data_IF_218176207050
#
_entry.id   IF_218176207050
#
_cell.length_a   1.000
_cell.length_b   1.000
_cell.length_c   1.000
_cell.angle_alpha   90.00
_cell.angle_beta   90.00
_cell.angle_gamma   90.00
#
_symmetry.space_group_name_H-M   'P 1'
#
loop_
_entity.id
_entity.type
_entity.pdbx_description
1 polymer ?
#
# COMPACT_ATOMS: atom_id res chain seq x y z
N UNK A 1 -109.78 -43.62 46.90
CA UNK A 1 -109.55 -44.46 48.39
C UNK A 1 -108.42 -44.35 49.31
N UNK A 2 -108.46 -43.25 50.10
CA UNK A 2 -107.97 -43.19 51.94
C UNK A 2 -106.93 -44.55 51.72
N UNK A 3 -105.98 -44.30 52.92
CA UNK A 3 -105.63 -43.40 53.79
C UNK A 3 -104.24 -43.43 54.39
N UNK A 4 -103.26 -42.43 54.84
CA UNK A 4 -102.63 -42.85 56.00
C UNK A 4 -101.71 -41.66 56.24
N UNK A 5 -101.72 -40.42 56.51
CA UNK A 5 -101.52 -40.13 58.01
C UNK A 5 -99.68 -40.04 58.59
N UNK A 6 -100.01 -38.54 59.09
CA UNK A 6 -99.38 -38.52 60.49
C UNK A 6 -97.86 -38.07 60.45
N UNK A 7 -97.66 -36.57 61.54
CA UNK A 7 -96.55 -36.66 62.27
C UNK A 7 -95.79 -35.42 61.10
N UNK A 8 -96.12 -34.14 61.71
CA UNK A 8 -96.23 -32.98 62.73
C UNK A 8 -94.59 -33.69 63.52
N UNK A 9 -93.44 -31.88 62.95
CA UNK A 9 -92.76 -31.78 63.55
C UNK A 9 -91.73 -30.58 63.18
N UNK A 10 -91.92 -29.82 62.73
CA UNK A 10 -91.32 -28.49 63.49
C UNK A 10 -90.76 -28.03 64.61
N UNK A 11 -89.27 -28.20 64.92
CA UNK A 11 -89.17 -26.36 65.13
C UNK A 11 -87.36 -26.10 64.79
N UNK A 12 -87.61 -24.88 64.34
CA UNK A 12 -86.19 -23.42 64.73
C UNK A 12 -85.08 -24.13 64.34
N UNK A 13 -84.35 -23.50 63.16
CA UNK A 13 -83.18 -22.74 63.42
C UNK A 13 -82.62 -22.08 61.97
N UNK A 14 -83.52 -20.86 62.75
CA UNK A 14 -82.31 -19.82 62.07
C UNK A 14 -80.71 -19.71 62.00
N UNK A 15 -79.99 -19.95 61.47
CA UNK A 15 -78.45 -19.89 61.86
C UNK A 15 -77.90 -19.25 60.59
N UNK A 16 -77.58 -18.18 60.87
CA UNK A 16 -76.44 -16.80 59.68
C UNK A 16 -75.77 -18.45 59.11
N UNK A 17 -75.20 -18.39 57.90
CA UNK A 17 -74.43 -19.07 57.36
C UNK A 17 -73.03 -17.53 56.76
N UNK A 18 -72.68 -17.11 57.98
CA UNK A 18 -71.75 -15.90 57.41
C UNK A 18 -70.77 -16.61 57.32
N UNK A 19 -70.07 -16.82 55.85
CA UNK A 19 -68.98 -17.82 55.05
C UNK A 19 -68.14 -16.65 54.92
N UNK A 20 -67.33 -16.66 56.61
CA UNK A 20 -66.07 -15.70 55.86
C UNK A 20 -65.39 -17.26 55.33
N UNK A 21 -64.93 -17.03 54.01
CA UNK A 21 -64.11 -17.37 53.45
C UNK A 21 -62.34 -16.85 53.78
N UNK A 22 -61.85 -18.31 54.04
CA UNK A 22 -60.71 -18.02 54.82
C UNK A 22 -59.49 -17.65 53.35
N UNK A 23 -59.49 -16.65 53.14
CA UNK A 23 -58.90 -16.18 51.79
C UNK A 23 -56.81 -16.85 52.78
N UNK A 24 -57.19 -17.88 52.82
CA UNK A 24 -55.36 -18.74 53.09
C UNK A 24 -55.02 -18.03 51.77
N UNK A 25 -54.09 -16.97 51.56
CA UNK A 25 -52.46 -16.81 51.10
C UNK A 25 -52.09 -18.55 51.20
N UNK A 26 -52.04 -19.18 50.44
CA UNK A 26 -51.33 -20.13 50.55
C UNK A 26 -50.12 -19.50 50.63
N UNK A 27 -48.83 -20.41 51.18
CA UNK A 27 -47.57 -19.81 51.52
C UNK A 27 -46.83 -19.92 49.89
N UNK A 28 -46.83 -18.94 48.73
CA UNK A 28 -45.91 -19.29 47.91
C UNK A 28 -44.38 -19.93 48.52
N UNK A 29 -44.08 -21.06 47.84
CA UNK A 29 -43.42 -21.83 48.60
C UNK A 29 -42.05 -21.25 48.16
N UNK A 30 -41.63 -20.44 49.14
CA UNK A 30 -40.54 -20.25 49.34
C UNK A 30 -39.19 -20.84 49.39
N UNK A 31 -38.92 -22.45 49.04
CA UNK A 31 -37.68 -23.31 48.81
C UNK A 31 -38.04 -23.62 47.35
N UNK A 32 -38.44 -22.78 46.52
CA UNK A 32 -37.79 -23.63 44.62
C UNK A 32 -36.37 -23.01 44.03
N UNK A 33 -36.04 -22.12 45.23
CA UNK A 33 -34.43 -22.14 44.52
C UNK A 33 -33.49 -21.63 46.13
N UNK A 34 -32.68 -22.57 46.50
CA UNK A 34 -31.46 -22.29 47.43
C UNK A 34 -31.04 -21.16 47.24
N UNK A 35 -30.52 -20.17 48.48
CA UNK A 35 -29.91 -18.97 47.89
C UNK A 35 -28.54 -18.56 47.06
N UNK A 36 -28.12 -20.20 47.49
CA UNK A 36 -26.74 -20.41 46.37
C UNK A 36 -27.59 -20.49 45.03
N UNK A 37 -28.31 -20.74 44.46
CA UNK A 37 -28.87 -21.27 43.21
C UNK A 37 -29.15 -19.38 42.68
N UNK A 38 -30.01 -18.47 43.29
CA UNK A 38 -29.97 -17.26 43.09
C UNK A 38 -28.78 -16.48 42.94
N UNK A 39 -27.88 -16.81 43.85
CA UNK A 39 -26.21 -16.15 43.90
C UNK A 39 -25.69 -16.60 42.34
N UNK A 40 -25.56 -18.30 42.04
CA UNK A 40 -25.12 -18.28 40.85
C UNK A 40 -25.55 -18.00 39.63
N UNK A 41 -26.88 -17.67 39.03
CA UNK A 41 -27.70 -16.72 38.33
C UNK A 41 -26.94 -15.82 38.24
N UNK A 42 -27.28 -15.04 39.31
CA UNK A 42 -26.45 -13.44 39.10
C UNK A 42 -25.06 -13.31 38.86
N UNK A 43 -24.11 -14.29 39.17
CA UNK A 43 -23.05 -14.63 38.63
C UNK A 43 -23.01 -14.57 37.18
N UNK A 44 -24.25 -16.08 36.80
CA UNK A 44 -24.08 -16.29 35.65
C UNK A 44 -24.61 -15.04 34.54
N UNK A 45 -24.97 -14.55 34.98
CA UNK A 45 -25.87 -13.63 34.09
C UNK A 45 -25.31 -12.40 33.73
N UNK A 46 -24.33 -12.39 35.23
CA UNK A 46 -23.31 -11.19 34.92
C UNK A 46 -21.54 -11.38 34.11
N UNK A 47 -21.45 -12.93 34.40
CA UNK A 47 -20.04 -13.34 33.75
C UNK A 47 -20.42 -13.84 32.03
N UNK A 48 -21.96 -13.53 31.62
CA UNK A 48 -22.24 -13.48 30.41
C UNK A 48 -22.03 -12.37 29.36
N UNK A 49 -22.13 -11.25 29.83
CA UNK A 49 -21.55 -9.85 28.89
C UNK A 49 -20.30 -9.95 28.70
N UNK A 50 -19.58 -9.84 30.44
CA UNK A 50 -18.16 -10.38 29.88
C UNK A 50 -17.67 -11.25 29.04
N UNK A 51 -17.74 -12.26 29.11
CA UNK A 51 -17.51 -13.34 28.11
C UNK A 51 -17.42 -13.08 26.68
N UNK A 52 -19.02 -12.21 26.07
CA UNK A 52 -18.93 -11.68 25.07
C UNK A 52 -18.31 -10.99 25.13
N UNK A 53 -17.61 -10.05 25.39
CA UNK A 53 -17.37 -8.20 25.46
C UNK A 53 -15.57 -8.84 25.15
N UNK A 54 -14.92 -10.27 25.99
CA UNK A 54 -13.83 -10.65 25.77
C UNK A 54 -13.96 -11.51 24.42
N UNK A 55 -14.90 -12.01 24.18
CA UNK A 55 -14.44 -12.61 22.68
C UNK A 55 -14.74 -12.10 21.46
N UNK A 56 -15.45 -10.92 21.57
CA UNK A 56 -15.64 -10.08 20.45
C UNK A 56 -14.13 -9.17 20.81
N UNK A 57 -13.47 -8.61 21.57
CA UNK A 57 -12.41 -7.80 21.48
C UNK A 57 -11.49 -8.72 21.50
N UNK A 58 -11.25 -10.18 21.52
CA UNK A 58 -9.94 -10.97 21.32
C UNK A 58 -10.23 -11.34 19.88
N UNK A 59 -11.32 -11.58 18.99
CA UNK A 59 -11.81 -11.69 17.82
C UNK A 59 -11.52 -10.36 16.63
N UNK A 60 -11.63 -9.17 17.57
CA UNK A 60 -11.20 -8.08 16.42
C UNK A 60 -9.72 -8.29 16.69
N UNK A 61 -8.85 -7.58 17.94
CA UNK A 61 -7.22 -8.04 17.59
C UNK A 61 -7.13 -8.95 16.88
N UNK A 62 -7.35 -10.25 16.83
CA UNK A 62 -6.95 -11.38 15.92
C UNK A 62 -6.70 -11.10 14.44
N UNK A 63 -8.10 -10.29 13.72
CA UNK A 63 -8.32 -9.78 12.77
C UNK A 63 -7.22 -8.83 12.42
N UNK A 64 -6.78 -7.49 13.67
CA UNK A 64 -5.91 -6.24 13.56
C UNK A 64 -4.65 -7.10 12.83
N UNK A 65 -4.64 -8.34 14.28
CA UNK A 65 -3.15 -8.90 13.89
C UNK A 65 -2.98 -9.47 12.53
N UNK A 66 -3.54 -10.18 12.13
CA UNK A 66 -3.70 -10.83 10.65
C UNK A 66 -3.76 -9.83 9.61
N UNK A 67 -4.35 -9.00 9.66
CA UNK A 67 -4.06 -7.54 8.45
C UNK A 67 -2.71 -7.45 8.51
N UNK A 68 -1.93 -6.73 10.14
CA UNK A 68 -0.47 -5.97 9.88
C UNK A 68 0.15 -6.96 9.25
N UNK A 69 0.44 -8.58 9.77
CA UNK A 69 0.76 -9.28 9.50
C UNK A 69 1.10 -9.83 7.95
N UNK A 70 -0.25 -9.29 6.95
CA UNK A 70 0.02 -9.29 5.64
C UNK A 70 0.29 -8.08 4.76
N UNK A 71 0.20 -7.02 5.89
CA UNK A 71 1.04 -5.53 5.17
C UNK A 71 2.94 -6.08 5.41
N UNK A 72 3.01 -6.24 6.72
CA UNK A 72 4.60 -6.76 6.96
C UNK A 72 5.20 -7.63 6.11
N UNK A 73 4.50 -8.74 5.17
CA UNK A 73 4.39 -9.68 4.35
C UNK A 73 4.79 -8.52 2.74
N UNK A 74 3.91 -7.72 2.60
CA UNK A 74 3.90 -6.75 1.22
C UNK A 74 5.07 -5.95 1.43
N UNK A 75 4.79 -5.48 2.76
CA UNK A 75 6.15 -4.29 2.74
C UNK A 75 7.40 -4.70 2.53
N UNK A 76 8.10 -6.34 3.27
CA UNK A 76 9.21 -6.49 2.67
C UNK A 76 9.34 -7.32 1.93
N UNK A 77 8.59 -7.55 0.37
CA UNK A 77 8.27 -7.74 -0.74
C UNK A 77 8.57 -6.26 -1.25
N UNK A 78 7.98 -5.65 -1.11
CA UNK A 78 7.97 -4.08 -1.69
C UNK A 78 9.37 -3.40 -1.73
N UNK A 79 9.96 -3.46 -0.51
CA UNK A 79 11.46 -3.46 -0.15
C UNK A 79 12.35 -4.21 -1.04
N UNK A 80 12.42 -5.03 -0.97
CA UNK A 80 13.18 -6.06 -2.34
C UNK A 80 12.47 -5.68 -3.92
N UNK A 81 11.30 -4.95 -4.17
CA UNK A 81 10.91 -4.89 -5.76
C UNK A 81 11.56 -3.74 -5.96
N UNK A 82 12.16 -2.36 -4.95
CA UNK A 82 12.15 -1.16 -5.32
C UNK A 82 13.14 -0.66 -5.65
N UNK A 83 14.72 -1.21 -5.74
CA UNK A 83 15.75 -1.49 -6.07
C UNK A 83 16.07 -2.02 -7.93
N UNK A 84 14.96 -2.65 -8.07
CA UNK A 84 14.80 -3.15 -9.74
C UNK A 84 14.03 -2.03 -10.39
N UNK A 85 13.18 -1.59 -9.51
CA UNK A 85 11.86 -0.49 -10.15
C UNK A 85 12.93 0.78 -10.48
N UNK A 86 13.58 1.18 -9.30
CA UNK A 86 14.73 2.40 -10.24
C UNK A 86 15.82 2.01 -10.92
N UNK A 87 16.33 0.64 -11.08
CA UNK A 87 16.69 0.42 -12.31
C UNK A 87 16.39 0.71 -13.84
N UNK A 88 15.20 0.15 -13.66
CA UNK A 88 14.31 0.19 -14.85
C UNK A 88 13.60 1.80 -14.88
N UNK A 89 13.66 2.34 -14.50
CA UNK A 89 13.13 3.71 -13.95
C UNK A 89 13.48 4.77 -14.59
N UNK A 90 14.91 5.13 -13.13
CA UNK A 90 15.97 6.08 -13.22
C UNK A 90 17.13 5.83 -14.38
N UNK A 91 16.80 5.40 -15.54
CA UNK A 91 17.89 5.20 -16.58
C UNK A 91 18.86 6.57 -16.76
N UNK A 92 19.70 5.98 -16.46
CA UNK A 92 21.17 7.12 -17.22
C UNK A 92 21.01 8.00 -18.05
N UNK A 93 21.04 9.12 -17.87
CA UNK A 93 21.14 10.33 -19.15
C UNK A 93 21.94 9.83 -20.35
N UNK A 94 21.46 10.64 -21.31
CA UNK A 94 22.34 9.81 -22.61
C UNK A 94 23.96 10.03 -22.77
N UNK A 95 24.46 9.30 -22.32
CA UNK A 95 26.13 8.68 -22.42
C UNK A 95 26.63 9.15 -20.91
N UNK A 96 26.00 9.01 -19.92
CA UNK A 96 26.51 8.59 -18.54
C UNK A 96 26.45 6.60 -18.80
N UNK A 97 27.42 5.86 -17.56
CA UNK A 97 27.48 4.24 -17.71
C UNK A 97 26.58 3.61 -17.06
N UNK A 98 26.11 2.65 -17.88
CA UNK A 98 25.36 1.67 -17.35
C UNK A 98 25.49 1.59 -15.75
N UNK A 99 24.67 1.48 -14.67
CA UNK A 99 24.74 0.86 -13.49
C UNK A 99 25.64 -0.48 -13.30
N UNK A 100 26.50 0.13 -12.70
CA UNK A 100 27.68 -1.18 -11.53
C UNK A 100 26.95 -2.75 -12.25
N UNK A 101 27.04 -3.68 -12.52
CA UNK A 101 26.94 -5.31 -13.07
C UNK A 101 26.72 -5.82 -11.57
N UNK A 102 26.93 -5.13 -10.38
CA UNK A 102 26.97 -6.01 -9.13
C UNK A 102 25.51 -5.24 -8.18
N UNK A 103 25.08 -4.03 -8.73
CA UNK A 103 24.04 -3.25 -8.47
C UNK A 103 22.93 -3.85 -9.38
N UNK A 104 22.89 -4.30 -10.58
CA UNK A 104 21.76 -5.17 -10.71
C UNK A 104 22.11 -6.51 -10.53
N UNK A 105 22.89 -7.30 -10.14
CA UNK A 105 22.58 -8.82 -10.30
C UNK A 105 22.29 -8.59 -8.51
N UNK A 106 22.64 -7.80 -7.68
CA UNK A 106 22.13 -7.23 -6.20
C UNK A 106 20.55 -7.65 -6.30
N UNK A 107 20.17 -6.16 -7.44
CA UNK A 107 18.70 -6.01 -7.20
C UNK A 107 17.48 -7.18 -7.52
N UNK A 108 18.42 -8.05 -8.51
CA UNK A 108 17.73 -9.09 -9.58
C UNK A 108 17.65 -10.63 -8.12
N UNK A 109 18.88 -10.31 -7.29
CA UNK A 109 18.82 -11.34 -6.00
C UNK A 109 18.04 -10.88 -5.02
N UNK A 110 17.35 -9.70 -4.42
CA UNK A 110 16.81 -9.90 -3.84
C UNK A 110 15.26 -9.93 -3.79
N UNK A 111 14.83 -10.22 -5.48
CA UNK A 111 13.69 -10.26 -5.81
C UNK A 111 13.29 -11.69 -5.88
N UNK A 112 14.28 -12.47 -6.77
CA UNK A 112 13.86 -13.85 -6.02
C UNK A 112 14.17 -14.71 -5.17
N UNK A 113 15.37 -14.07 -3.85
CA UNK A 113 15.43 -14.75 -2.81
C UNK A 113 13.78 -14.52 -1.99
N UNK A 114 13.41 -13.45 -2.26
CA UNK A 114 12.17 -12.65 -1.62
C UNK A 114 10.75 -13.68 -2.21
N UNK A 115 10.66 -13.73 -3.32
CA UNK A 115 10.36 -14.37 -4.49
C UNK A 115 9.60 -16.11 -3.85
N UNK A 116 11.17 -16.51 -3.78
CA UNK A 116 10.94 -18.20 -3.36
C UNK A 116 10.05 -18.08 -1.84
N UNK A 117 10.02 -17.09 -1.11
CA UNK A 117 9.29 -17.20 0.22
C UNK A 117 8.13 -16.95 0.19
N UNK A 118 7.85 -16.06 -0.20
CA UNK A 118 6.46 -14.72 -0.77
C UNK A 118 5.26 -15.21 -1.75
N UNK A 119 5.92 -15.42 -2.95
CA UNK A 119 5.14 -16.02 -3.97
C UNK A 119 4.02 -16.82 -3.77
N UNK A 120 3.71 -17.79 -2.98
CA UNK A 120 3.34 -18.61 -2.84
C UNK A 120 2.04 -17.85 -2.24
N UNK A 121 2.03 -17.01 -1.09
CA UNK A 121 1.60 -16.07 0.19
C UNK A 121 0.59 -15.03 -0.72
N UNK A 122 1.27 -14.43 -1.99
CA UNK A 122 0.81 -13.59 -2.57
C UNK A 122 0.20 -13.90 -3.81
N UNK A 123 0.52 -14.93 -4.45
CA UNK A 123 -0.21 -15.53 -5.35
C UNK A 123 1.05 -14.80 -6.48
N UNK A 124 2.27 -14.07 -6.53
CA UNK A 124 2.76 -13.56 -7.26
C UNK A 124 3.70 -14.30 -8.43
N UNK A 125 3.97 -15.23 -8.41
CA UNK A 125 5.19 -16.30 -8.74
C UNK A 125 5.01 -15.58 -10.56
N UNK A 126 3.54 -15.31 -11.12
CA UNK A 126 3.96 -15.22 -12.76
C UNK A 126 4.41 -13.58 -12.59
N UNK A 127 4.39 -12.76 -11.85
CA UNK A 127 4.47 -11.17 -12.13
C UNK A 127 6.33 -11.36 -11.39
N UNK A 128 6.94 -11.88 -10.58
CA UNK A 128 8.36 -12.14 -10.27
C UNK A 128 9.03 -12.73 -11.27
N UNK A 129 8.05 -13.97 -12.14
CA UNK A 129 9.18 -14.55 -13.03
C UNK A 129 9.11 -13.80 -14.52
N UNK A 130 8.44 -12.54 -14.37
CA UNK A 130 8.33 -11.63 -15.66
C UNK A 130 9.83 -10.60 -15.39
N UNK A 131 9.76 -10.21 -14.46
CA UNK A 131 10.91 -9.74 -13.64
C UNK A 131 12.14 -10.29 -13.99
N UNK A 132 12.21 -11.35 -13.48
CA UNK A 132 13.37 -12.19 -13.47
C UNK A 132 13.73 -12.27 -14.65
N UNK A 133 12.79 -12.69 -15.71
CA UNK A 133 13.23 -12.72 -17.39
C UNK A 133 13.75 -10.76 -17.68
N UNK A 134 12.51 -10.51 -17.46
CA UNK A 134 12.84 -8.94 -17.85
C UNK A 134 14.63 -8.40 -17.79
N UNK A 135 15.51 -8.56 -16.46
CA UNK A 135 16.70 -8.73 -16.03
C UNK A 135 17.38 -9.32 -16.77
N UNK A 136 17.35 -10.65 -17.25
CA UNK A 136 18.28 -11.64 -17.91
C UNK A 136 18.84 -11.04 -19.03
N UNK A 137 20.16 -11.39 -19.01
CA UNK A 137 21.18 -10.71 -20.17
C UNK A 137 20.80 -8.60 -19.72
N UNK A 138 20.56 -8.64 -19.10
CA UNK A 138 20.18 -6.77 -18.41
C UNK A 138 21.56 -5.89 -19.34
N UNK A 139 21.34 -5.30 -20.25
CA UNK A 139 21.95 -4.08 -20.83
C UNK A 139 21.57 -3.06 -20.90
N UNK A 140 20.38 -2.77 -19.90
CA UNK A 140 20.17 -1.48 -19.47
C UNK A 140 19.81 -0.62 -20.94
N UNK A 141 19.45 -0.88 -22.24
CA UNK A 141 18.89 -0.36 -23.40
C UNK A 141 17.59 -0.01 -22.87
N UNK A 142 16.92 1.31 -23.97
CA UNK A 142 15.20 1.56 -23.85
C UNK A 142 14.61 0.28 -23.93
N UNK A 143 14.45 -0.50 -24.42
CA UNK A 143 13.54 -1.37 -24.68
C UNK A 143 13.68 -2.01 -23.35
N UNK A 144 14.51 -3.02 -22.86
CA UNK A 144 14.90 -3.45 -21.61
C UNK A 144 14.47 -2.86 -20.27
N UNK A 145 14.59 -1.93 -20.23
CA UNK A 145 14.10 -0.53 -19.33
C UNK A 145 12.73 -0.77 -19.34
N UNK A 146 12.05 0.07 -20.23
CA UNK A 146 10.70 -0.45 -20.79
C UNK A 146 9.86 -1.46 -20.07
N UNK A 147 10.63 -2.82 -20.53
CA UNK A 147 9.70 -4.21 -20.38
C UNK A 147 9.98 -4.55 -19.09
N UNK A 148 11.44 -3.84 -18.25
CA UNK A 148 11.60 -4.17 -16.55
C UNK A 148 10.66 -3.39 -16.20
N UNK A 149 10.58 -2.21 -16.56
CA UNK A 149 9.70 -0.87 -15.66
C UNK A 149 8.35 -2.06 -15.17
N UNK A 150 7.75 -2.32 -16.36
CA UNK A 150 6.76 -3.21 -16.39
C UNK A 150 6.00 -4.01 -16.18
N UNK A 151 7.23 -4.82 -15.69
CA UNK A 151 7.46 -6.28 -15.57
C UNK A 151 6.97 -5.85 -13.74
N UNK A 152 8.30 -5.14 -13.17
CA UNK A 152 7.88 -4.37 -11.92
C UNK A 152 7.13 -3.64 -11.31
N UNK A 153 6.24 -3.04 -12.55
CA UNK A 153 5.15 -2.44 -12.00
C UNK A 153 3.87 -3.62 -11.29
N UNK A 154 3.85 -4.13 -12.49
CA UNK A 154 2.99 -5.54 -11.97
C UNK A 154 3.34 -6.15 -10.96
N UNK A 155 4.20 -6.49 -10.60
CA UNK A 155 4.74 -6.73 -9.30
C UNK A 155 3.96 -5.95 -7.91
N UNK A 156 4.53 -4.88 -8.13
CA UNK A 156 3.98 -4.20 -7.30
C UNK A 156 2.54 -4.01 -7.09
N UNK A 157 1.58 -4.27 -8.17
CA UNK A 157 0.41 -3.84 -7.97
C UNK A 157 -0.01 -5.53 -7.24
N UNK A 158 0.53 -6.14 -7.80
CA UNK A 158 -0.17 -7.40 -7.21
C UNK A 158 0.53 -7.81 -5.84
N UNK A 159 1.77 -7.19 -4.98
CA UNK A 159 2.12 -7.23 -3.96
C UNK A 159 0.95 -6.17 -3.24
N UNK A 160 0.53 -5.17 -3.81
CA UNK A 160 -0.33 -4.27 -3.09
C UNK A 160 -1.65 -4.74 -2.81
N UNK A 161 -2.27 -5.25 -3.69
CA UNK A 161 -3.56 -6.08 -4.27
C UNK A 161 -3.80 -7.15 -3.06
N UNK A 162 -2.69 -7.76 -2.95
CA UNK A 162 -2.90 -8.97 -1.86
C UNK A 162 -2.38 -8.73 -0.25
N UNK A 163 -1.30 -8.27 -0.18
CA UNK A 163 -0.86 -8.13 0.79
C UNK A 163 -1.70 -6.64 1.98
N UNK A 164 -2.71 -7.06 1.79
CA UNK A 164 -3.72 -5.74 2.36
C UNK A 164 -3.47 -4.40 2.23
N UNK A 165 -1.89 -3.54 1.98
CA UNK A 165 -1.25 -2.36 1.79
C UNK A 165 -2.25 -1.39 0.90
N UNK A 166 -2.99 -2.10 0.14
CA UNK A 166 -4.07 -0.81 -0.26
C UNK A 166 -5.64 -0.71 0.46
N UNK A 167 -5.54 -1.73 1.46
CA UNK A 167 -7.16 -2.31 2.20
C UNK A 167 -7.08 -1.54 3.84
N UNK A 168 -5.57 -0.63 4.17
CA UNK A 168 -5.60 -0.38 5.18
C UNK A 168 -6.77 0.70 5.61
N UNK A 169 -7.70 0.45 6.79
CA UNK A 169 -8.59 1.53 7.04
C UNK A 169 -8.52 2.52 7.46
N UNK A 170 -7.02 2.73 8.04
CA UNK A 170 -6.70 4.10 9.08
C UNK A 170 -6.22 4.97 7.55
N UNK A 171 -7.04 6.25 7.38
CA UNK A 171 -6.64 7.15 6.67
C UNK A 171 -5.18 7.67 6.00
N UNK A 172 -4.33 7.67 7.25
CA UNK A 172 -3.21 8.12 7.93
C UNK A 172 -2.00 7.43 6.80
N UNK A 173 -2.19 5.72 7.21
CA UNK A 173 -1.49 4.53 6.88
C UNK A 173 -1.75 4.71 5.48
N UNK A 174 -2.91 4.47 4.89
CA UNK A 174 -3.72 4.49 3.55
C UNK A 174 -2.50 5.55 2.41
N UNK A 175 -2.51 6.65 3.18
CA UNK A 175 -1.61 7.94 2.13
C UNK A 175 -0.54 7.13 2.26
N UNK A 176 0.15 6.50 3.22
CA UNK A 176 1.62 6.10 2.55
C UNK A 176 1.68 5.49 2.27
N UNK A 177 0.54 4.23 2.08
CA UNK A 177 0.51 3.57 0.88
C UNK A 177 0.50 3.43 -0.60
N UNK A 178 -0.46 4.79 -1.00
CA UNK A 178 -1.02 5.16 -2.03
C UNK A 178 0.15 5.80 -2.34
N UNK A 179 0.79 6.56 -2.03
CA UNK A 179 2.09 7.00 -2.48
C UNK A 179 3.43 6.00 -2.65
N UNK A 180 3.86 4.95 -2.08
CA UNK A 180 4.40 4.31 -2.51
C UNK A 180 4.22 3.20 -3.00
N UNK A 181 3.12 2.73 -3.42
CA UNK A 181 2.45 1.74 -4.48
C UNK A 181 2.28 2.26 -6.17
N UNK A 182 1.60 3.83 -5.49
CA UNK A 182 0.76 4.37 -7.12
C UNK A 182 1.73 5.29 -7.38
N UNK A 183 1.79 6.31 -6.87
CA UNK A 183 2.35 7.70 -6.80
C UNK A 183 3.61 7.95 -7.54
N UNK A 184 4.69 7.33 -6.15
CA UNK A 184 6.09 6.85 -6.40
C UNK A 184 6.47 6.32 -7.87
N UNK A 185 6.06 5.12 -8.27
CA UNK A 185 6.35 4.57 -9.42
C UNK A 185 5.99 5.24 -10.57
N UNK A 186 4.58 5.77 -10.44
CA UNK A 186 3.91 6.80 -11.46
C UNK A 186 4.92 8.11 -11.84
N UNK A 187 5.76 8.45 -10.52
CA UNK A 187 6.45 10.08 -11.11
C UNK A 187 7.40 9.47 -11.43
N UNK A 188 8.24 8.61 -11.19
CA UNK A 188 9.59 8.29 -11.63
C UNK A 188 9.50 7.74 -13.10
N UNK A 189 8.10 7.16 -13.45
CA UNK A 189 8.14 6.63 -15.02
C UNK A 189 8.13 8.29 -15.86
N UNK A 190 7.40 8.96 -15.40
CA UNK A 190 7.19 10.20 -15.68
C UNK A 190 8.15 11.09 -15.91
N UNK A 191 9.45 11.33 -15.07
CA UNK A 191 10.57 11.66 -14.85
C UNK A 191 11.09 11.01 -15.86
N UNK A 192 11.34 9.94 -15.92
CA UNK A 192 12.26 8.71 -16.75
C UNK A 192 11.94 9.51 -18.01
N UNK A 193 10.60 9.56 -18.60
CA UNK A 193 9.94 10.11 -19.77
C UNK A 193 11.03 11.45 -20.16
N UNK A 194 10.87 12.36 -19.46
CA UNK A 194 11.33 13.61 -19.64
C UNK A 194 12.59 13.72 -19.49
N UNK A 195 13.55 12.82 -19.04
CA UNK A 195 14.68 12.58 -19.40
C UNK A 195 15.12 12.26 -20.14
N UNK A 196 14.24 10.74 -21.21
CA UNK A 196 15.09 10.15 -22.37
C UNK A 196 14.51 11.62 -23.14
N UNK A 197 13.15 12.22 -23.36
CA UNK A 197 12.95 13.21 -23.88
C UNK A 197 14.35 14.55 -23.92
N UNK A 198 14.13 15.17 -23.20
CA UNK A 198 15.51 16.13 -22.97
C UNK A 198 17.30 15.46 -23.34
N UNK A 199 17.25 14.13 -23.29
CA UNK A 199 18.52 13.23 -23.61
C UNK A 199 18.73 13.51 -24.98
N UNK A 200 17.44 13.53 -25.56
CA UNK A 200 17.23 13.16 -27.20
C UNK A 200 17.17 14.68 -28.13
N UNK A 201 16.86 15.58 -27.17
CA UNK A 201 16.82 16.98 -27.63
C UNK A 201 18.20 17.16 -27.61
N UNK A 202 19.05 17.17 -26.46
CA UNK A 202 20.40 17.51 -26.78
C UNK A 202 21.33 16.74 -27.80
N UNK A 203 20.68 15.56 -27.93
CA UNK A 203 21.53 14.97 -29.04
C UNK A 203 21.33 15.58 -30.29
N UNK A 204 20.26 15.66 -30.54
CA UNK A 204 19.37 16.14 -31.84
C UNK A 204 20.15 17.92 -32.44
N UNK A 205 20.62 18.18 -31.15
CA UNK A 205 20.85 20.10 -31.10
C UNK A 205 22.28 19.61 -30.19
N UNK A 206 23.38 19.03 -31.21
CA UNK A 206 24.56 19.37 -30.17
C UNK A 206 24.99 21.06 -30.07
N UNK A 207 25.44 21.62 -29.49
CA UNK A 207 25.75 22.91 -29.23
C UNK A 207 26.82 23.53 -30.09
N UNK A 208 27.71 22.79 -30.77
CA UNK A 208 28.82 23.16 -31.39
C UNK A 208 28.34 23.56 -33.29
N UNK A 209 26.99 23.60 -33.40
CA UNK A 209 26.42 24.26 -34.96
C UNK A 209 26.48 25.96 -34.32
N UNK A 210 25.93 26.74 -33.28
CA UNK A 210 25.71 28.01 -32.97
C UNK A 210 26.54 28.43 -32.70
N UNK A 211 27.89 27.83 -31.72
CA UNK A 211 28.92 28.54 -31.28
C UNK A 211 30.26 28.57 -32.09
N UNK A 212 30.06 27.16 -32.89
CA UNK A 212 31.04 27.30 -34.46
C UNK A 212 31.18 28.57 -34.99
N UNK A 213 29.49 28.87 -35.31
CA UNK A 213 29.73 30.21 -36.17
C UNK A 213 29.65 31.60 -35.45
N UNK A 214 29.73 31.61 -34.37
CA UNK A 214 30.26 32.42 -33.42
C UNK A 214 31.81 33.01 -33.49
N UNK A 215 32.21 31.39 -33.81
CA UNK A 215 33.68 31.79 -34.03
C UNK A 215 34.39 31.65 -35.05
N UNK A 216 33.57 31.60 -36.21
CA UNK A 216 34.11 31.87 -37.28
C UNK A 216 34.00 33.27 -37.34
N UNK A 217 32.97 33.99 -37.21
CA UNK A 217 32.78 35.41 -36.89
C UNK A 217 33.43 36.40 -36.25
N UNK A 218 34.40 35.62 -35.33
CA UNK A 218 35.29 36.21 -34.63
C UNK A 218 36.48 36.52 -35.01
N UNK A 219 37.08 34.96 -35.42
CA UNK A 219 38.43 35.08 -36.84
C UNK A 219 38.15 35.98 -37.39
N UNK A 220 36.76 36.19 -38.22
CA UNK A 220 36.78 36.95 -39.56
C UNK A 220 37.10 38.41 -39.39
N UNK A 221 36.73 38.99 -38.22
CA UNK A 221 36.65 40.16 -37.28
C UNK A 221 38.27 40.60 -36.90
N UNK A 222 39.20 39.48 -36.31
CA UNK A 222 41.12 39.42 -36.34
C UNK A 222 41.61 39.75 -37.66
N UNK A 223 40.79 39.18 -38.67
CA UNK A 223 41.24 38.58 -40.18
C UNK A 223 41.75 40.46 -40.85
N UNK A 224 40.20 40.54 -40.69
CA UNK A 224 40.43 42.24 -41.63
C UNK A 224 40.82 43.23 -40.36
N UNK A 225 40.95 42.89 -39.22
CA UNK A 225 41.72 43.99 -38.21
C UNK A 225 43.18 43.89 -39.00
N UNK A 226 44.00 42.98 -39.04
CA UNK A 226 45.42 42.32 -39.63
C UNK A 226 45.61 42.98 -40.59
N UNK A 227 44.80 43.02 -41.73
CA UNK A 227 44.93 43.31 -42.79
C UNK A 227 45.02 44.77 -42.98
N UNK A 228 43.85 45.69 -42.85
CA UNK A 228 44.16 47.05 -42.52
C UNK A 228 45.38 47.52 -41.60
N UNK A 229 46.04 46.97 -40.43
CA UNK A 229 47.33 47.46 -39.74
C UNK A 229 48.07 47.18 -40.78
N UNK A 230 48.00 46.74 -41.89
CA UNK A 230 49.48 46.04 -42.82
C UNK A 230 49.53 46.98 -43.60
N UNK A 231 48.26 47.67 -44.09
CA UNK A 231 48.48 48.70 -45.40
C UNK A 231 48.75 50.28 -45.08
N UNK A 232 49.46 50.57 -43.67
CA UNK A 232 49.73 51.74 -42.92
C UNK A 232 51.23 52.02 -42.76
N UNK A 233 52.25 50.65 -43.06
CA UNK A 233 53.26 51.06 -43.02
C UNK A 233 54.25 51.82 -44.14
N UNK A 234 55.10 53.14 -43.51
CA UNK A 234 55.65 54.10 -44.38
C UNK A 234 56.73 53.28 -45.20
N UNK A 235 56.61 53.88 -46.67
CA UNK A 235 57.88 53.22 -47.34
C UNK A 235 58.70 54.09 -46.97
N UNK A 236 59.99 54.33 -46.64
CA UNK A 236 61.11 54.68 -46.36
C UNK A 236 61.90 53.51 -46.27
N UNK A 237 63.37 53.50 -46.96
CA UNK A 237 64.10 54.63 -48.06
C UNK A 237 64.61 53.70 -48.87
N UNK A 238 64.83 54.14 -50.37
CA UNK A 238 65.96 54.03 -51.14
C UNK A 238 67.06 53.81 -50.77
N UNK A 239 68.02 52.94 -50.66
CA UNK A 239 69.68 53.11 -50.76
C UNK A 239 70.90 53.54 -51.70
N UNK A 240 71.00 54.94 -51.71
CA UNK A 240 72.19 55.04 -52.76
C UNK A 240 73.07 54.91 -52.57
N UNK A 241 73.89 54.57 -53.31
CA UNK A 241 75.02 54.15 -53.84
C UNK A 241 76.32 54.85 -53.64
N UNK A 242 77.23 55.19 -52.95
CA UNK A 242 78.07 55.47 -53.14
C UNK A 242 79.40 55.18 -52.53
#
# INVERSE_FOLDING_TARGET
MRNEFMGVGMPDRIVALSAAVPLRLGKINDRAFSLAARFKIVVLLGLAPVALLTQLFVSQSLKDIHFAEQERIGVTYLEAAWPAHSLASLGEPAGSESAPAATIAAAARAIDTTAAKLDEALESKAQSQAVAAAFSGWQGDVAQRKAAGAAVDALITRIGDKSNLILDPDLDSFYVMDVALLKLPQLMRSASRVNRAAGFWVQRHPRSSAWNSIQHLARWRLITQRSMARSLLPMTAIPTAA
#
